data_IF_082627901952
#
_entry.id   IF_082627901952
#
_cell.length_a   1.000
_cell.length_b   1.000
_cell.length_c   1.000
_cell.angle_alpha   90.00
_cell.angle_beta   90.00
_cell.angle_gamma   90.00
#
_symmetry.space_group_name_H-M   'P 1'
#
loop_
_entity.id
_entity.type
_entity.pdbx_description
1 polymer ?
#
# COMPACT_ATOMS: atom_id res chain seq x y z
N UNK A 1 -6.04 31.56 19.42
CA UNK A 1 -6.51 30.67 20.03
C UNK A 1 -7.47 29.81 18.50
N UNK A 2 -7.01 29.20 17.66
CA UNK A 2 -7.86 28.31 17.12
C UNK A 2 -7.39 26.88 17.39
N UNK A 3 -8.04 25.92 17.74
CA UNK A 3 -7.28 24.68 18.30
C UNK A 3 -8.10 23.98 16.89
N UNK A 4 -7.36 23.28 16.22
CA UNK A 4 -7.89 22.17 15.24
C UNK A 4 -8.16 22.60 14.38
N UNK A 5 -7.35 22.68 13.21
CA UNK A 5 -7.12 21.97 12.01
C UNK A 5 -6.31 20.73 11.96
N UNK A 6 -6.44 19.72 13.13
CA UNK A 6 -6.54 18.05 12.48
C UNK A 6 -6.68 17.71 10.94
N UNK A 7 -5.94 17.62 9.94
CA UNK A 7 -6.57 17.39 8.80
C UNK A 7 -4.91 17.50 7.92
N UNK A 8 -4.00 17.53 7.94
CA UNK A 8 -2.81 16.13 7.58
C UNK A 8 -3.96 15.42 6.87
N UNK A 9 -4.64 15.59 5.47
CA UNK A 9 -5.51 14.56 5.15
C UNK A 9 -4.65 13.40 4.67
N UNK A 10 -4.56 12.71 5.46
CA UNK A 10 -4.17 11.26 5.57
C UNK A 10 -4.28 10.71 4.36
N UNK A 11 -3.03 10.36 3.31
CA UNK A 11 -3.07 10.30 2.38
C UNK A 11 -3.54 10.13 0.68
N UNK A 12 -3.64 11.18 0.23
CA UNK A 12 -3.75 11.42 -1.12
C UNK A 12 -2.57 10.35 -1.40
N UNK A 13 -1.96 9.30 -0.97
CA UNK A 13 -1.37 8.38 -1.16
C UNK A 13 -2.43 7.18 -2.49
N UNK A 14 -2.03 8.12 -3.77
CA UNK A 14 -2.50 7.20 -5.17
C UNK A 14 -1.99 5.80 -4.77
N UNK A 15 -3.21 4.77 -4.84
CA UNK A 15 -2.69 3.53 -4.20
C UNK A 15 -2.38 3.13 -5.38
N UNK A 16 -0.46 1.82 -4.64
CA UNK A 16 0.23 1.79 -6.23
C UNK A 16 -0.53 0.42 -6.81
N UNK A 17 -0.10 1.15 -8.10
CA UNK A 17 -0.35 -0.16 -9.22
C UNK A 17 0.40 -1.13 -9.19
N UNK A 18 0.32 -1.80 -10.18
CA UNK A 18 0.34 -3.19 -10.01
C UNK A 18 1.76 -3.03 -11.17
N UNK A 19 3.09 -3.47 -10.85
CA UNK A 19 4.06 -3.60 -11.89
C UNK A 19 4.16 -4.45 -12.89
N UNK A 20 3.09 -5.67 -12.56
CA UNK A 20 2.79 -6.76 -13.76
C UNK A 20 2.02 -6.16 -14.85
N UNK A 21 1.32 -5.74 -14.63
CA UNK A 21 -0.21 -5.33 -15.16
C UNK A 21 -0.75 -3.68 -15.57
N UNK A 22 -0.17 -2.54 -14.63
CA UNK A 22 -0.18 -1.26 -14.24
C UNK A 22 -1.81 -1.19 -13.78
N UNK A 23 -2.50 -1.91 -13.09
CA UNK A 23 -3.65 -2.02 -12.31
C UNK A 23 -4.04 -1.16 -11.25
N UNK A 24 -4.79 -0.32 -10.62
CA UNK A 24 -4.70 -0.25 -9.13
C UNK A 24 -5.04 -1.11 -8.08
N UNK A 25 -3.61 -1.56 -7.42
CA UNK A 25 -3.85 -2.68 -6.70
C UNK A 25 -4.74 -1.91 -4.80
N UNK A 26 -5.60 -2.43 -4.63
CA UNK A 26 -6.39 -2.09 -3.41
C UNK A 26 -6.13 -2.99 -2.11
N UNK A 27 -5.58 -3.59 -2.53
CA UNK A 27 -5.34 -4.73 -1.49
C UNK A 27 -3.65 -6.04 -2.03
N UNK A 28 -3.01 -6.20 -1.07
CA UNK A 28 -1.84 -7.29 -1.50
C UNK A 28 -2.37 -8.41 0.02
N UNK A 29 -2.51 -9.32 -0.73
CA UNK A 29 -2.61 -10.59 -0.19
C UNK A 29 -1.27 -11.91 0.41
N UNK A 30 -0.66 -11.57 1.36
CA UNK A 30 0.72 -12.06 1.22
C UNK A 30 0.71 -13.82 1.81
N UNK A 31 0.98 -14.17 0.58
CA UNK A 31 0.76 -15.92 0.48
C UNK A 31 2.43 -17.06 1.28
N UNK A 32 3.11 -15.69 1.18
CA UNK A 32 4.73 -16.56 1.83
C UNK A 32 5.37 -14.93 2.07
N UNK A 33 6.73 -15.51 2.29
CA UNK A 33 7.28 -14.52 2.88
C UNK A 33 8.75 -13.42 2.06
N UNK A 34 8.38 -13.71 0.85
CA UNK A 34 8.92 -13.62 -0.56
C UNK A 34 7.46 -13.30 -1.28
N UNK A 35 6.41 -13.72 -1.49
CA UNK A 35 5.13 -13.49 -2.48
C UNK A 35 4.34 -12.89 -1.94
N UNK A 36 3.81 -12.13 -2.55
CA UNK A 36 1.94 -11.59 -2.15
C UNK A 36 1.47 -11.90 -3.66
N UNK A 37 0.35 -11.60 -3.44
CA UNK A 37 -0.98 -12.16 -4.71
C UNK A 37 -1.61 -10.06 -4.42
N UNK A 38 -1.58 -9.92 -5.61
CA UNK A 38 -2.08 -8.09 -5.83
C UNK A 38 -3.29 -8.65 -5.95
N UNK A 39 -4.67 -7.94 -5.32
CA UNK A 39 -6.07 -8.15 -5.77
C UNK A 39 -6.45 -6.86 -6.04
N UNK A 40 -7.05 -6.60 -7.30
CA UNK A 40 -8.11 -7.86 -7.91
C UNK A 40 -7.13 -8.61 -9.38
N UNK A 41 -6.17 -7.61 -9.56
CA UNK A 41 -5.52 -8.38 -11.10
C UNK A 41 -4.54 -9.45 -10.43
N UNK A 42 -4.70 -10.56 -9.58
CA UNK A 42 -4.30 -11.78 -8.91
C UNK A 42 -2.98 -12.19 -9.20
N UNK A 43 -1.91 -10.88 -9.70
CA UNK A 43 -0.73 -10.85 -10.11
C UNK A 43 0.32 -11.48 -9.07
N UNK A 44 1.31 -12.25 -9.39
CA UNK A 44 2.11 -12.46 -7.49
C UNK A 44 3.43 -11.16 -8.15
N UNK A 45 3.56 -10.58 -6.63
CA UNK A 45 4.53 -9.66 -6.86
C UNK A 45 5.22 -10.05 -5.45
N UNK A 46 6.56 -9.22 -5.45
CA UNK A 46 7.23 -8.96 -4.30
C UNK A 46 6.90 -8.06 -2.90
N UNK A 47 6.51 -8.78 -1.69
CA UNK A 47 5.64 -7.97 -0.59
C UNK A 47 6.56 -6.81 -0.51
N UNK A 48 7.89 -6.81 -0.13
CA UNK A 48 8.30 -5.18 -0.09
C UNK A 48 8.12 -3.85 -1.23
N UNK A 49 7.01 -4.37 -2.20
CA UNK A 49 6.51 -2.81 -2.97
C UNK A 49 5.47 -2.15 -1.98
N UNK A 50 5.17 -3.03 -1.02
CA UNK A 50 3.72 -2.62 -0.10
C UNK A 50 3.94 -2.14 1.20
N UNK A 51 5.35 -1.78 1.60
CA UNK A 51 5.75 -1.89 2.79
C UNK A 51 4.93 0.11 3.66
N UNK A 52 4.23 -0.58 3.77
CA UNK A 52 3.84 1.17 5.03
C UNK A 52 4.70 1.58 5.27
N UNK A 53 5.33 2.75 4.86
CA UNK A 53 6.33 3.56 5.73
C UNK A 53 6.09 3.74 6.50
N UNK A 54 6.19 3.06 7.93
CA UNK A 54 4.69 3.05 9.60
C UNK A 54 5.32 2.15 10.26
N UNK A 55 5.91 1.40 10.24
CA UNK A 55 6.70 0.56 10.85
C UNK A 55 7.86 0.03 11.86
N UNK A 56 8.67 1.69 12.02
CA UNK A 56 9.39 2.04 12.02
C UNK A 56 9.89 3.47 13.31
N UNK A 57 8.67 4.02 13.27
CA UNK A 57 8.81 4.60 14.71
C UNK A 57 8.89 4.18 15.99
N UNK A 58 10.54 3.69 16.38
CA UNK A 58 10.91 3.86 17.93
C UNK A 58 11.20 5.30 18.22
#
# INVERSE_FOLDING_TARGET
MCSGCDGDRDGDASPPTCPRCGEPVGFLTVSGPMTASASPCGCTVPPNLVQPDDAGRH
#
